data_IF_412476434926
#
_entry.id   IF_412476434926
#
_cell.length_a   1.000
_cell.length_b   1.000
_cell.length_c   1.000
_cell.angle_alpha   90.00
_cell.angle_beta   90.00
_cell.angle_gamma   90.00
#
_symmetry.space_group_name_H-M   'P 1'
#
loop_
_entity.id
_entity.type
_entity.pdbx_description
1 polymer ?
#
# COMPACT_ATOMS: atom_id res chain seq x y z
N UNK A 1 25.73 -8.72 -0.04
CA UNK A 1 24.90 -9.88 -0.97
C UNK A 1 23.41 -9.10 -1.48
N UNK A 2 22.80 -9.35 -2.22
CA UNK A 2 21.59 -9.26 -2.78
C UNK A 2 20.88 -10.27 -2.68
N UNK A 3 19.51 -9.78 -2.24
CA UNK A 3 18.17 -10.69 -1.83
C UNK A 3 17.34 -10.01 -2.49
N UNK A 4 16.22 -10.92 -3.35
CA UNK A 4 14.79 -10.92 -3.82
C UNK A 4 13.77 -11.60 -3.12
N UNK A 5 12.58 -10.47 -3.68
CA UNK A 5 11.54 -11.05 -3.19
C UNK A 5 10.71 -10.56 -4.57
N UNK A 6 9.88 -11.67 -5.06
CA UNK A 6 8.74 -11.03 -6.14
C UNK A 6 7.01 -11.24 -5.82
N UNK A 7 6.63 -10.17 -5.87
CA UNK A 7 5.51 -9.90 -5.50
C UNK A 7 4.67 -10.10 -6.82
N UNK A 8 3.30 -10.60 -6.83
CA UNK A 8 2.70 -11.45 -7.77
C UNK A 8 1.28 -10.41 -7.67
N UNK A 9 0.89 -10.11 -8.59
CA UNK A 9 -0.13 -9.58 -8.63
C UNK A 9 -1.49 -10.37 -9.39
N UNK A 10 -2.69 -11.16 -9.40
CA UNK A 10 -3.53 -11.91 -9.61
C UNK A 10 -4.53 -10.98 -10.09
N UNK A 11 -4.60 -10.96 -11.83
CA UNK A 11 -5.55 -9.99 -12.82
C UNK A 11 -6.20 -10.82 -12.88
N UNK A 12 -7.67 -10.50 -13.43
CA UNK A 12 -8.66 -10.98 -13.82
C UNK A 12 -9.16 -11.05 -15.39
N UNK A 13 -8.15 -10.07 -15.90
CA UNK A 13 -8.18 -9.28 -17.51
C UNK A 13 -6.88 -8.77 -18.04
N UNK A 14 -6.01 -9.73 -18.12
CA UNK A 14 -4.56 -9.00 -18.80
C UNK A 14 -4.19 -8.79 -19.82
N UNK A 15 -4.54 -7.73 -20.55
CA UNK A 15 -3.96 -7.88 -22.39
C UNK A 15 -3.71 -6.64 -22.26
N UNK A 16 -3.22 -5.50 -21.78
CA UNK A 16 -2.41 -4.17 -21.70
C UNK A 16 -1.51 -3.69 -20.37
N UNK A 17 -0.57 -4.34 -20.14
CA UNK A 17 -0.10 -3.96 -19.11
C UNK A 17 1.59 -3.48 -19.94
N UNK A 18 2.26 -2.41 -19.87
CA UNK A 18 3.56 -1.81 -20.43
C UNK A 18 4.30 -2.96 -19.42
N UNK A 19 5.64 -2.94 -19.88
CA UNK A 19 6.59 -3.16 -18.85
C UNK A 19 7.03 -1.92 -18.48
N UNK A 20 7.46 -1.64 -17.27
CA UNK A 20 8.23 -0.33 -16.94
C UNK A 20 8.71 -0.99 -15.65
N UNK A 21 10.18 -0.57 -15.75
CA UNK A 21 10.91 -0.68 -15.09
C UNK A 21 11.52 0.42 -14.33
N UNK A 22 11.77 0.36 -12.47
CA UNK A 22 11.80 1.78 -11.62
C UNK A 22 12.96 1.03 -10.87
N UNK A 23 13.87 1.80 -10.55
CA UNK A 23 15.35 1.62 -9.99
C UNK A 23 15.27 2.61 -8.76
N UNK A 24 14.82 2.55 -7.74
CA UNK A 24 14.59 3.34 -6.32
C UNK A 24 16.27 2.95 -5.66
N UNK A 25 16.80 3.74 -4.85
CA UNK A 25 18.01 3.85 -4.13
C UNK A 25 17.88 4.32 -2.58
N UNK A 26 17.38 3.67 -1.63
CA UNK A 26 16.91 3.72 -1.10
C UNK A 26 18.42 4.37 0.16
N UNK A 27 18.45 5.64 0.90
CA UNK A 27 19.40 5.72 1.81
C UNK A 27 20.28 4.97 2.41
N UNK A 28 19.90 3.88 3.24
CA UNK A 28 20.34 3.24 3.85
C UNK A 28 20.82 1.97 3.16
N UNK A 29 20.14 1.03 2.00
CA UNK A 29 20.39 0.49 1.68
C UNK A 29 20.08 0.12 0.28
N UNK A 30 20.78 0.02 -1.00
CA UNK A 30 20.29 0.13 -2.72
C UNK A 30 19.39 -0.99 -2.79
N UNK A 31 17.99 -0.33 -2.76
CA UNK A 31 16.55 -1.69 -2.88
C UNK A 31 15.94 -0.56 -4.95
N UNK A 32 16.11 -1.58 -5.49
CA UNK A 32 15.48 -1.56 -6.56
C UNK A 32 14.33 -1.73 -6.21
N UNK A 33 13.40 -1.37 -6.56
CA UNK A 33 11.59 -1.76 -6.98
C UNK A 33 11.16 -2.11 -7.78
N UNK A 34 11.19 -3.03 -9.15
CA UNK A 34 11.75 -3.25 -10.60
C UNK A 34 9.71 -3.73 -10.74
N UNK A 35 9.05 -2.88 -11.02
CA UNK A 35 7.95 -2.99 -11.65
C UNK A 35 7.68 -3.33 -12.96
N UNK A 36 7.04 -4.55 -13.28
CA UNK A 36 6.82 -5.03 -14.74
C UNK A 36 5.37 -5.17 -15.20
N UNK A 37 5.17 -5.14 -16.09
CA UNK A 37 3.93 -6.21 -17.08
C UNK A 37 3.71 -7.41 -17.09
N UNK A 38 3.28 -7.83 -17.45
CA UNK A 38 2.89 -9.39 -17.59
C UNK A 38 3.44 -9.85 -19.08
N UNK A 39 4.89 -10.77 -18.17
CA UNK A 39 5.31 -11.79 -19.92
C UNK A 39 4.45 -12.31 -20.34
N UNK A 40 4.80 -13.01 -21.84
CA UNK A 40 3.85 -14.31 -22.17
C UNK A 40 3.75 -14.84 -21.78
N UNK A 41 4.76 -15.60 -21.34
CA UNK A 41 5.77 -16.49 -20.65
C UNK A 41 5.27 -17.27 -19.21
N UNK A 42 4.59 -16.17 -18.70
CA UNK A 42 3.50 -16.06 -16.72
C UNK A 42 2.18 -16.31 -17.84
N UNK A 43 1.61 -17.83 -17.07
CA UNK A 43 0.13 -18.41 -17.84
C UNK A 43 -0.62 -17.48 -17.18
N UNK A 44 -1.86 -17.19 -17.18
CA UNK A 44 -2.87 -16.46 -17.34
C UNK A 44 -3.69 -16.33 -15.47
N UNK A 45 -3.24 -16.88 -14.75
CA UNK A 45 -3.45 -17.15 -13.43
C UNK A 45 -2.66 -16.44 -12.47
N UNK A 46 -1.29 -15.97 -12.67
CA UNK A 46 -0.88 -15.46 -11.61
C UNK A 46 0.47 -14.52 -12.52
N UNK A 47 0.33 -13.39 -12.34
CA UNK A 47 1.33 -12.36 -13.22
C UNK A 47 2.42 -11.18 -12.28
N UNK A 48 3.57 -11.36 -12.81
CA UNK A 48 4.09 -11.27 -11.35
C UNK A 48 4.32 -9.13 -11.91
N UNK A 49 3.81 -8.55 -10.66
CA UNK A 49 3.47 -7.06 -10.89
C UNK A 49 4.72 -5.48 -10.34
N UNK A 50 5.34 -6.86 -9.17
CA UNK A 50 6.57 -6.02 -8.41
C UNK A 50 7.53 -7.42 -8.44
N UNK A 51 8.87 -6.25 -8.49
CA UNK A 51 9.87 -7.27 -7.57
C UNK A 51 10.88 -6.31 -7.13
N UNK A 52 11.06 -7.36 -5.82
CA UNK A 52 11.89 -6.24 -4.97
C UNK A 52 13.60 -6.95 -4.52
N UNK A 53 14.11 -5.92 -4.98
CA UNK A 53 15.93 -6.41 -4.97
C UNK A 53 16.54 -5.60 -3.92
N UNK A 54 17.18 -6.05 -2.85
CA UNK A 54 17.62 -5.05 -1.77
C UNK A 54 19.17 -5.54 -1.53
N UNK A 55 19.89 -4.91 -1.34
CA UNK A 55 21.04 -4.69 -1.42
C UNK A 55 21.67 -4.64 -0.01
N UNK A 56 21.88 -5.77 0.91
CA UNK A 56 22.69 -5.78 2.16
C UNK A 56 24.10 -6.20 2.28
N UNK A 57 24.53 -5.34 3.19
CA UNK A 57 25.89 -5.98 3.98
C UNK A 57 25.23 -6.99 4.99
N UNK A 58 25.86 -8.35 4.97
CA UNK A 58 25.86 -9.36 5.76
C UNK A 58 27.40 -9.41 6.50
N UNK A 59 26.94 -10.55 7.65
CA UNK A 59 28.59 -10.79 8.18
C UNK A 59 28.99 -12.00 8.00
N UNK A 60 30.07 -12.11 7.89
CA UNK A 60 31.23 -12.77 7.79
C UNK A 60 30.55 -14.55 7.94
N UNK A 61 29.39 -14.76 9.18
CA UNK A 61 29.52 -15.88 9.58
C UNK A 61 28.10 -16.16 8.33
N UNK A 62 27.08 -15.38 7.74
CA UNK A 62 25.96 -15.19 7.15
C UNK A 62 26.91 -15.81 5.58
N UNK A 63 27.70 -14.32 5.27
CA UNK A 63 28.30 -15.00 3.94
C UNK A 63 28.66 -16.33 3.84
N UNK A 64 29.13 -16.70 4.82
CA UNK A 64 29.85 -18.03 4.73
C UNK A 64 28.61 -19.29 4.86
N UNK A 65 27.59 -18.92 5.29
CA UNK A 65 26.59 -20.02 5.30
C UNK A 65 25.88 -20.03 3.79
N UNK A 66 25.75 -18.72 3.71
CA UNK A 66 25.25 -18.33 2.37
C UNK A 66 25.82 -19.23 1.13
N UNK A 67 27.13 -19.29 1.26
CA UNK A 67 28.05 -20.03 0.14
C UNK A 67 28.16 -21.50 -0.34
N UNK A 68 28.11 -21.95 1.48
CA UNK A 68 28.20 -23.24 1.49
C UNK A 68 26.54 -23.66 0.83
N UNK A 69 25.68 -22.98 1.01
CA UNK A 69 24.57 -23.06 0.73
C UNK A 69 24.10 -22.87 -1.38
N UNK A 70 25.02 -21.43 -1.30
CA UNK A 70 25.33 -21.99 -3.04
C UNK A 70 25.87 -22.93 -3.71
N UNK A 71 26.78 -23.91 -3.25
CA UNK A 71 27.64 -24.75 -3.58
C UNK A 71 26.72 -25.67 -3.54
N UNK A 72 25.82 -26.04 -2.66
CA UNK A 72 25.07 -27.39 -2.35
C UNK A 72 24.20 -27.36 -3.35
N UNK A 73 23.30 -26.21 -3.88
CA UNK A 73 22.59 -25.97 -4.71
C UNK A 73 23.04 -26.07 -6.31
N UNK A 74 24.07 -25.44 -6.45
CA UNK A 74 25.07 -26.42 -7.79
C UNK A 74 25.32 -27.43 -7.83
N UNK A 75 25.88 -28.02 -7.20
CA UNK A 75 26.00 -29.64 -6.97
C UNK A 75 24.79 -30.49 -6.73
N UNK A 76 23.61 -30.07 -6.54
CA UNK A 76 22.70 -31.05 -6.36
C UNK A 76 21.62 -31.12 -7.85
N UNK A 77 21.45 -29.67 -8.99
CA UNK A 77 20.97 -29.44 -9.79
C UNK A 77 19.29 -29.07 -9.33
N UNK A 78 19.13 -27.79 -9.71
CA UNK A 78 18.16 -26.88 -9.73
C UNK A 78 16.22 -27.28 -9.87
N UNK A 79 16.28 -28.91 -10.20
CA UNK A 79 14.79 -29.90 -9.95
C UNK A 79 14.91 -31.10 -9.38
N UNK A 80 16.33 -31.36 -8.73
CA UNK A 80 16.11 -32.57 -7.58
C UNK A 80 15.16 -32.04 -6.57
N UNK A 81 14.06 -33.26 -6.04
CA UNK A 81 13.77 -32.95 -4.14
C UNK A 81 14.59 -33.23 -3.61
N UNK A 82 15.59 -32.10 -2.71
CA UNK A 82 16.78 -32.50 -2.12
C UNK A 82 16.60 -32.86 -0.85
N UNK A 83 16.41 -34.19 -0.06
CA UNK A 83 16.39 -34.83 0.15
C UNK A 83 17.75 -35.33 1.09
N UNK A 84 18.05 -34.58 2.34
CA UNK A 84 19.01 -34.60 3.57
C UNK A 84 20.11 -34.22 2.76
N UNK A 85 20.25 -32.76 3.26
CA UNK A 85 21.80 -32.04 2.42
C UNK A 85 22.24 -31.73 3.84
N UNK A 86 23.52 -32.05 4.18
CA UNK A 86 24.03 -31.36 5.26
C UNK A 86 25.16 -30.50 5.17
N UNK A 87 25.60 -29.26 5.19
CA UNK A 87 26.77 -28.68 5.04
C UNK A 87 28.02 -28.39 6.22
N UNK A 88 29.25 -28.33 5.90
CA UNK A 88 29.91 -27.60 6.81
C UNK A 88 30.65 -26.89 7.03
N UNK A 89 30.23 -25.85 8.00
CA UNK A 89 31.00 -24.45 8.29
C UNK A 89 32.84 -24.51 8.30
N UNK A 90 33.14 -23.61 7.95
CA UNK A 90 35.13 -23.41 8.40
C UNK A 90 34.79 -23.47 10.53
N UNK A 91 34.29 -23.37 11.21
CA UNK A 91 33.98 -23.51 12.04
C UNK A 91 34.33 -25.30 12.76
N UNK A 92 33.75 -25.85 11.83
CA UNK A 92 33.34 -27.38 11.72
C UNK A 92 31.99 -27.54 12.53
N UNK A 93 31.04 -26.68 12.32
CA UNK A 93 29.53 -26.49 12.85
C UNK A 93 29.09 -27.37 11.34
N UNK A 94 28.22 -28.60 11.68
CA UNK A 94 27.39 -29.21 10.51
C UNK A 94 25.74 -28.61 10.40
N UNK A 95 25.59 -28.01 9.59
CA UNK A 95 24.23 -27.52 9.19
C UNK A 95 23.33 -28.28 8.19
N UNK A 96 22.06 -28.61 8.80
CA UNK A 96 20.95 -29.08 7.90
C UNK A 96 19.91 -27.90 6.79
N UNK A 97 20.51 -28.25 5.71
CA UNK A 97 19.46 -27.01 4.80
C UNK A 97 18.19 -27.18 4.88
N UNK A 98 17.62 -27.90 4.82
CA UNK A 98 16.63 -28.50 5.04
C UNK A 98 15.92 -28.03 5.92
N UNK A 99 16.29 -28.00 7.28
CA UNK A 99 15.24 -27.91 8.31
C UNK A 99 16.43 -26.15 9.02
N UNK A 100 14.86 -25.66 8.98
CA UNK A 100 15.56 -24.12 9.57
C UNK A 100 16.31 -23.74 11.07
N UNK A 101 15.94 -24.98 11.73
CA UNK A 101 15.72 -24.79 13.67
C UNK A 101 17.64 -25.07 13.11
N UNK A 102 17.82 -25.79 12.20
CA UNK A 102 19.68 -26.03 12.17
C UNK A 102 20.30 -24.41 12.42
N UNK A 103 20.31 -23.61 11.64
CA UNK A 103 20.66 -22.69 11.34
C UNK A 103 21.01 -21.31 12.84
N UNK A 104 22.18 -20.61 12.78
CA UNK A 104 22.46 -19.36 14.12
C UNK A 104 21.85 -18.90 14.11
N UNK A 105 21.35 -18.29 15.31
CA UNK A 105 20.13 -17.10 15.78
C UNK A 105 20.68 -15.95 14.84
N UNK A 106 21.88 -15.92 14.52
CA UNK A 106 22.45 -14.41 14.20
C UNK A 106 22.00 -14.43 12.92
N UNK A 107 22.33 -15.35 11.61
CA UNK A 107 21.70 -15.62 10.68
C UNK A 107 19.97 -16.09 10.51
N UNK A 108 19.71 -16.39 11.33
CA UNK A 108 18.15 -16.26 11.31
C UNK A 108 17.45 -15.02 11.47
N UNK A 109 17.89 -14.11 12.10
CA UNK A 109 17.61 -13.04 12.59
C UNK A 109 18.04 -12.11 11.58
N UNK A 110 19.20 -11.94 10.91
CA UNK A 110 19.36 -11.70 9.33
C UNK A 110 18.46 -11.75 8.51
N UNK A 111 18.10 -12.87 8.41
CA UNK A 111 17.17 -12.95 7.03
C UNK A 111 16.00 -12.70 6.88
N UNK A 112 15.21 -12.63 8.47
CA UNK A 112 13.89 -12.48 8.85
C UNK A 112 13.64 -10.89 8.94
N UNK A 113 14.81 -9.94 9.43
CA UNK A 113 14.79 -8.64 9.21
C UNK A 113 15.06 -8.19 8.17
N UNK A 114 15.84 -9.00 6.88
CA UNK A 114 15.78 -8.59 5.92
C UNK A 114 14.04 -8.97 5.05
N UNK A 115 14.10 -9.79 4.93
CA UNK A 115 12.48 -10.56 4.65
C UNK A 115 11.83 -9.51 5.41
N UNK A 116 11.27 -9.12 6.70
CA UNK A 116 10.03 -8.09 7.16
C UNK A 116 10.67 -6.84 6.11
N UNK A 117 11.84 -6.19 6.09
CA UNK A 117 12.13 -5.21 5.28
C UNK A 117 11.24 -5.16 3.54
N UNK A 118 12.08 -5.86 3.12
CA UNK A 118 11.06 -6.29 1.74
C UNK A 118 9.80 -6.56 1.59
N UNK A 119 9.09 -7.01 2.14
CA UNK A 119 7.98 -7.53 2.33
C UNK A 119 7.36 -6.00 2.93
N UNK A 120 7.32 -4.82 3.85
CA UNK A 120 7.25 -4.04 4.16
C UNK A 120 7.54 -3.04 3.14
N UNK A 121 8.62 -3.11 2.01
CA UNK A 121 8.52 -2.47 0.89
C UNK A 121 7.67 -2.60 -0.22
N UNK A 122 7.27 -3.41 -0.15
CA UNK A 122 5.93 -4.40 -1.18
C UNK A 122 4.83 -3.96 -0.76
N UNK A 123 4.42 -3.71 0.48
CA UNK A 123 2.82 -3.59 0.89
C UNK A 123 2.83 -1.95 0.90
N UNK A 124 4.22 -1.07 1.07
CA UNK A 124 4.15 0.05 1.19
C UNK A 124 3.83 0.32 -0.54
N UNK A 125 4.48 0.00 -1.35
CA UNK A 125 4.60 0.02 -2.99
C UNK A 125 2.96 0.24 -3.59
N UNK A 126 2.40 -1.14 -2.56
CA UNK A 126 1.49 -1.75 -3.17
C UNK A 126 -0.24 -0.45 -2.94
N UNK A 127 0.29 -0.54 -1.40
CA UNK A 127 -0.93 0.58 -0.83
C UNK A 127 -1.28 1.89 -1.72
N UNK A 128 0.06 2.63 -1.92
CA UNK A 128 0.07 3.69 -3.03
C UNK A 128 -0.28 3.63 -3.95
N UNK A 129 0.07 2.34 -4.77
CA UNK A 129 -0.94 2.45 -6.10
C UNK A 129 -2.08 1.77 -5.97
N UNK A 130 -2.92 1.36 -4.91
CA UNK A 130 -4.23 1.30 -4.66
C UNK A 130 -4.71 2.15 -4.03
N UNK A 131 -4.39 3.40 -3.29
CA UNK A 131 -4.66 4.55 -3.46
C UNK A 131 -4.64 5.11 -4.94
N UNK A 132 -3.53 5.33 -5.49
CA UNK A 132 -3.41 6.20 -6.99
C UNK A 132 -4.31 5.72 -7.61
N UNK A 133 -4.56 4.46 -7.27
CA UNK A 133 -5.12 4.30 -8.85
C UNK A 133 -7.23 4.31 -8.25
N UNK A 134 -7.33 4.26 -6.86
CA UNK A 134 -8.34 3.74 -6.58
C UNK A 134 -9.04 2.18 -6.55
N UNK A 135 -8.42 1.78 -6.00
CA UNK A 135 -8.40 0.12 -6.02
C UNK A 135 -9.16 -0.41 -5.00
N UNK A 136 -10.13 -1.22 -5.22
CA UNK A 136 -11.57 -1.23 -3.91
C UNK A 136 -11.08 -2.36 -3.46
N UNK A 137 -11.05 -3.36 -4.07
CA UNK A 137 -10.72 -4.91 -3.77
C UNK A 137 -9.23 -5.51 -3.73
N UNK A 138 -8.84 -5.07 -2.51
CA UNK A 138 -7.02 -5.45 -2.45
C UNK A 138 -7.28 -6.68 -1.11
N UNK A 139 -7.41 -7.96 -1.47
CA UNK A 139 -7.03 -9.40 -0.67
C UNK A 139 -5.65 -9.57 0.04
N UNK A 140 -5.05 -9.56 0.60
CA UNK A 140 -3.92 -10.21 0.51
C UNK A 140 -4.31 -11.68 1.31
N UNK A 141 -3.60 -12.30 -0.04
CA UNK A 141 -3.35 -14.04 0.49
C UNK A 141 -2.21 -14.70 0.48
N UNK A 142 -1.70 -15.14 1.38
CA UNK A 142 -0.72 -15.69 1.78
C UNK A 142 -0.41 -16.93 0.95
N UNK A 143 0.76 -17.08 -0.24
CA UNK A 143 1.08 -17.95 -1.08
C UNK A 143 2.49 -18.26 -1.29
N UNK A 144 2.87 -19.80 -1.11
CA UNK A 144 4.30 -19.86 -1.50
C UNK A 144 4.68 -19.38 -2.61
N UNK A 145 5.59 -18.27 -2.57
CA UNK A 145 6.63 -17.23 -2.85
C UNK A 145 8.22 -17.76 -2.66
N UNK A 146 9.10 -17.68 -3.90
CA UNK A 146 10.61 -17.82 -3.18
C UNK A 146 11.08 -16.37 -2.82
N UNK A 147 11.59 -16.60 -1.37
CA UNK A 147 12.77 -15.74 -1.15
C UNK A 147 13.96 -16.17 -1.71
N UNK A 148 15.23 -15.33 -2.51
CA UNK A 148 16.34 -15.40 -3.29
C UNK A 148 16.92 -15.20 -2.55
N UNK A 149 18.20 -15.23 -2.63
CA UNK A 149 19.25 -14.51 -2.91
C UNK A 149 20.59 -14.65 -3.83
N UNK A 150 21.12 -13.82 -4.33
CA UNK A 150 22.29 -13.53 -5.18
C UNK A 150 23.74 -12.69 -5.07
N UNK A 151 25.29 -13.27 -5.36
CA UNK A 151 25.99 -12.48 -5.21
C UNK A 151 26.50 -11.47 -6.11
N UNK A 152 25.86 -11.53 -7.39
CA UNK A 152 26.49 -11.26 -8.50
C UNK A 152 24.79 -10.62 -9.23
N UNK A 153 23.69 -10.97 -8.88
CA UNK A 153 22.18 -10.59 -9.42
C UNK A 153 22.10 -11.24 -10.84
N UNK A 154 23.19 -12.06 -11.24
CA UNK A 154 22.90 -13.05 -12.62
C UNK A 154 22.35 -14.59 -12.02
N UNK A 155 22.85 -15.12 -10.67
CA UNK A 155 22.29 -16.29 -10.68
C UNK A 155 21.35 -16.06 -9.08
N UNK A 156 20.62 -16.77 -9.05
CA UNK A 156 19.50 -16.65 -8.04
C UNK A 156 19.17 -17.72 -7.32
N UNK A 157 20.16 -17.80 -6.05
CA UNK A 157 19.03 -19.35 -5.22
C UNK A 157 17.80 -18.99 -4.75
N UNK A 158 17.13 -19.88 -4.28
CA UNK A 158 15.79 -20.31 -3.52
C UNK A 158 16.61 -20.47 -1.68
N UNK A 159 15.62 -19.98 -1.07
CA UNK A 159 15.40 -20.93 0.52
C UNK A 159 14.45 -21.90 0.36
N UNK A 160 14.86 -23.21 0.47
CA UNK A 160 14.20 -24.45 0.34
C UNK A 160 13.38 -24.17 1.47
N UNK A 161 13.26 -23.45 2.93
CA UNK A 161 11.81 -23.59 3.54
C UNK A 161 11.11 -22.68 3.39
N UNK A 162 10.20 -23.00 3.12
CA UNK A 162 9.03 -21.97 3.03
C UNK A 162 8.83 -20.67 3.73
N UNK A 163 9.23 -19.40 3.82
CA UNK A 163 8.87 -18.34 4.16
C UNK A 163 7.74 -17.76 3.78
N UNK A 164 6.66 -17.58 4.65
CA UNK A 164 5.47 -17.30 4.07
C UNK A 164 5.30 -15.80 2.99
N UNK A 165 4.77 -15.94 2.01
CA UNK A 165 4.53 -14.01 1.45
C UNK A 165 3.32 -13.96 1.03
N UNK A 166 3.28 -12.62 1.15
CA UNK A 166 1.45 -11.99 0.85
C UNK A 166 1.32 -12.08 -0.71
N UNK A 167 1.09 -12.54 -1.48
CA UNK A 167 -0.07 -11.98 -2.62
C UNK A 167 -1.05 -11.22 -2.44
N UNK A 168 -0.98 -10.39 -3.40
CA UNK A 168 -2.02 -9.53 -3.87
C UNK A 168 -3.25 -9.53 -4.54
N UNK A 169 -4.36 -9.59 -4.12
CA UNK A 169 -5.07 -10.00 -4.83
C UNK A 169 -5.70 -8.38 -5.38
N UNK A 170 -5.82 -8.51 -6.99
CA UNK A 170 -6.44 -7.22 -7.35
C UNK A 170 -7.10 -7.94 -8.41
N UNK A 171 -8.56 -7.50 -8.15
CA UNK A 171 -9.60 -8.06 -8.93
C UNK A 171 -9.74 -7.19 -10.22
N UNK A 172 -9.58 -5.64 -9.82
CA UNK A 172 -9.72 -4.79 -11.06
C UNK A 172 -8.45 -4.70 -11.97
N UNK A 173 -8.86 -4.17 -13.06
CA UNK A 173 -8.28 -4.18 -14.06
C UNK A 173 -7.46 -2.61 -14.16
N UNK A 174 -6.20 -2.63 -13.51
CA UNK A 174 -4.93 -1.99 -14.11
C UNK A 174 -5.05 -1.03 -15.35
N UNK A 175 -5.49 0.15 -15.90
CA UNK A 175 -5.21 0.80 -16.59
C UNK A 175 -4.04 1.92 -16.29
N UNK A 176 -3.19 1.15 -17.17
CA UNK A 176 -1.60 1.68 -17.30
C UNK A 176 -1.36 2.97 -17.27
N UNK A 177 -2.37 3.74 -18.40
CA UNK A 177 -2.19 4.61 -19.08
C UNK A 177 -2.57 5.69 -18.11
N UNK A 178 -3.36 5.35 -16.89
CA UNK A 178 -3.29 6.45 -16.00
C UNK A 178 -2.62 6.34 -14.77
N UNK A 179 -0.90 6.15 -15.03
CA UNK A 179 0.03 6.25 -14.55
C UNK A 179 1.22 6.40 -15.01
N UNK A 180 1.60 7.61 -15.24
CA UNK A 180 2.66 8.26 -15.98
C UNK A 180 4.18 7.92 -15.26
N UNK A 181 5.54 7.71 -15.64
CA UNK A 181 6.47 7.11 -15.43
C UNK A 181 6.96 7.77 -14.48
N UNK A 182 7.14 9.65 -14.53
CA UNK A 182 7.25 10.84 -13.96
C UNK A 182 6.86 10.36 -12.74
N UNK A 183 5.40 10.02 -12.62
CA UNK A 183 4.42 10.13 -11.06
C UNK A 183 4.80 9.15 -10.49
N UNK A 184 5.45 7.55 -11.13
CA UNK A 184 5.36 6.58 -10.76
C UNK A 184 7.46 6.67 -9.70
N UNK A 185 7.86 7.24 -10.54
CA UNK A 185 9.38 8.03 -10.12
C UNK A 185 9.37 8.98 -8.48
N UNK A 186 7.96 9.79 -9.04
CA UNK A 186 8.12 10.81 -7.59
C UNK A 186 7.42 10.06 -6.65
N UNK A 187 6.25 9.04 -6.95
CA UNK A 187 5.99 7.97 -5.54
C UNK A 187 6.92 7.41 -4.99
N UNK A 188 7.53 7.04 -5.47
CA UNK A 188 8.93 5.92 -5.08
C UNK A 188 9.61 6.39 -4.33
N UNK A 189 10.43 7.61 -5.10
CA UNK A 189 11.52 8.67 -4.12
C UNK A 189 11.32 9.80 -3.20
N UNK A 190 9.82 9.88 -2.81
CA UNK A 190 9.14 10.47 -2.28
C UNK A 190 9.03 9.80 -0.75
N UNK A 191 9.10 8.62 -0.94
CA UNK A 191 8.88 7.31 0.07
C UNK A 191 7.19 7.93 0.07
N UNK A 192 6.38 8.19 -0.79
CA UNK A 192 4.89 8.29 -0.63
C UNK A 192 3.86 7.49 0.33
N UNK A 193 3.17 7.22 0.75
CA UNK A 193 1.94 6.63 1.57
C UNK A 193 0.69 6.62 1.41
N UNK A 194 0.13 5.43 0.82
CA UNK A 194 -1.04 5.76 1.47
C UNK A 194 -1.65 6.77 2.51
N UNK A 195 -2.97 7.64 1.93
CA UNK A 195 -2.90 8.24 3.95
C UNK A 195 -4.07 7.25 4.24
N UNK A 196 -3.91 7.11 5.95
CA UNK A 196 -4.65 6.45 6.39
C UNK A 196 -6.14 6.56 6.64
N UNK A 197 -6.44 7.73 6.14
CA UNK A 197 -8.14 8.07 5.82
C UNK A 197 -8.57 6.88 4.74
N UNK A 198 -7.78 6.81 3.65
CA UNK A 198 -8.19 6.21 2.50
C UNK A 198 -8.27 4.25 3.36
N UNK A 199 -7.46 4.26 3.68
CA UNK A 199 -7.61 2.54 4.34
C UNK A 199 -8.82 2.42 5.25
N UNK A 200 -8.82 3.51 5.82
CA UNK A 200 -10.06 3.42 7.18
C UNK A 200 -11.21 3.35 5.65
N UNK A 201 -11.56 4.13 4.52
CA UNK A 201 -12.33 4.53 3.99
C UNK A 201 -12.88 2.81 3.83
N UNK A 202 -11.46 2.35 3.14
CA UNK A 202 -11.77 1.11 2.11
C UNK A 202 -12.13 0.03 2.90
N UNK A 203 -12.20 -0.24 4.14
CA UNK A 203 -12.48 -1.13 5.64
C UNK A 203 -13.91 -1.01 5.15
N UNK A 204 -14.35 0.71 5.63
CA UNK A 204 -15.63 1.11 6.19
C UNK A 204 -16.61 0.79 4.89
N UNK A 205 -16.05 0.87 3.41
CA UNK A 205 -16.50 0.04 2.37
C UNK A 205 -17.27 -0.75 2.19
N UNK A 206 -15.89 -2.01 2.56
CA UNK A 206 -16.24 -3.24 2.35
C UNK A 206 -17.61 -3.86 3.51
N UNK A 207 -17.37 -3.08 5.05
CA UNK A 207 -18.27 -3.13 6.02
C UNK A 207 -20.06 -3.00 5.73
N UNK A 208 -20.14 -2.36 4.30
CA UNK A 208 -21.24 -1.73 4.16
C UNK A 208 -22.52 -2.52 4.65
N UNK A 209 -22.00 -3.68 3.97
CA UNK A 209 -23.45 -4.69 3.99
C UNK A 209 -23.82 -5.85 4.85
N UNK A 210 -22.24 -5.91 5.81
CA UNK A 210 -22.39 -6.92 6.35
C UNK A 210 -22.36 -6.23 7.78
N UNK A 211 -21.70 -5.39 8.13
CA UNK A 211 -21.33 -4.94 9.74
C UNK A 211 -21.77 -3.25 9.40
N UNK A 212 -23.21 -2.61 9.08
CA UNK A 212 -23.44 -1.26 8.43
C UNK A 212 -23.29 -0.61 9.93
N UNK A 213 -23.17 -0.62 10.98
CA UNK A 213 -22.83 -0.16 12.46
C UNK A 213 -21.22 -0.06 12.26
N UNK A 214 -20.22 -0.73 12.25
CA UNK A 214 -19.16 -0.49 12.44
C UNK A 214 -18.67 0.44 10.69
N UNK A 215 -19.19 0.23 9.68
CA UNK A 215 -19.79 0.74 8.50
C UNK A 215 -19.22 2.30 8.64
N UNK A 216 -20.14 2.85 9.30
CA UNK A 216 -20.92 4.23 9.74
C UNK A 216 -19.53 4.78 10.72
N UNK A 217 -19.08 4.22 11.98
CA UNK A 217 -18.46 4.73 12.35
C UNK A 217 -16.87 4.68 11.62
N UNK A 218 -16.12 4.01 11.40
CA UNK A 218 -15.09 3.76 10.50
C UNK A 218 -15.36 5.09 9.58
N UNK A 219 -16.22 4.69 8.69
CA UNK A 219 -16.15 5.82 7.65
C UNK A 219 -16.00 7.43 7.84
N UNK A 220 -17.08 7.82 8.72
CA UNK A 220 -17.14 9.24 9.41
C UNK A 220 -15.60 9.56 10.14
N UNK A 221 -15.04 8.44 10.89
CA UNK A 221 -13.26 8.26 11.30
C UNK A 221 -12.15 8.70 10.40
N UNK A 222 -12.53 8.34 8.86
CA UNK A 222 -11.99 7.98 7.64
C UNK A 222 -12.11 10.16 7.27
N UNK A 223 -13.27 10.27 7.59
CA UNK A 223 -13.10 11.93 6.86
C UNK A 223 -12.51 12.88 8.17
N UNK A 224 -12.67 12.40 9.91
CA UNK A 224 -12.08 13.63 10.51
C UNK A 224 -10.73 13.20 10.69
N UNK A 225 -10.11 12.41 10.25
CA UNK A 225 -8.61 12.05 9.97
C UNK A 225 -7.76 11.95 8.74
N UNK A 226 -8.76 12.35 7.78
CA UNK A 226 -8.37 13.50 6.68
C UNK A 226 -8.64 14.54 6.42
N UNK A 227 -9.09 15.25 7.56
CA UNK A 227 -9.05 16.62 7.48
C UNK A 227 -7.99 17.09 8.89
N UNK A 228 -7.43 16.18 9.96
CA UNK A 228 -6.58 16.30 10.75
C UNK A 228 -5.12 16.31 10.25
N UNK A 229 -5.08 14.90 9.07
CA UNK A 229 -3.73 14.90 8.23
C UNK A 229 -3.82 16.17 7.29
N UNK A 230 -4.86 16.86 6.34
CA UNK A 230 -4.74 17.48 5.54
C UNK A 230 -3.92 19.53 6.51
N UNK A 231 -4.12 19.28 7.77
CA UNK A 231 -4.19 20.37 8.44
C UNK A 231 -2.62 20.26 9.44
N UNK A 232 -1.95 19.00 9.37
CA UNK A 232 -0.58 18.63 9.88
C UNK A 232 0.10 18.93 8.97
N UNK A 233 -0.10 18.15 7.95
CA UNK A 233 0.53 18.62 6.12
C UNK A 233 0.45 19.84 5.59
N UNK A 234 -0.22 20.99 6.09
CA UNK A 234 -0.53 21.94 5.42
C UNK A 234 0.17 23.00 6.40
N UNK A 235 0.01 22.85 7.69
CA UNK A 235 0.25 23.79 8.74
C UNK A 235 1.25 22.87 9.77
N UNK A 236 2.60 22.72 9.30
CA UNK A 236 3.49 21.52 10.58
C UNK A 236 3.50 22.48 11.69
N UNK A 237 3.35 23.48 11.81
CA UNK A 237 3.86 24.06 13.37
C UNK A 237 2.94 23.90 14.48
N UNK A 238 1.86 23.19 13.47
CA UNK A 238 0.23 23.17 14.28
C UNK A 238 0.01 21.52 13.91
N UNK A 239 0.80 20.68 13.92
CA UNK A 239 0.77 19.39 13.63
C UNK A 239 -0.01 18.45 15.08
N UNK A 240 0.64 18.70 15.97
CA UNK A 240 0.84 18.48 17.56
C UNK A 240 -0.81 18.92 17.88
N UNK A 241 -0.95 19.86 17.72
CA UNK A 241 -2.43 20.26 17.89
C UNK A 241 -3.51 19.56 17.10
N UNK A 242 -3.25 19.62 15.51
CA UNK A 242 -4.08 18.55 14.73
C UNK A 242 -4.52 17.34 15.00
N UNK A 243 -3.28 16.85 15.94
CA UNK A 243 -2.95 15.19 16.42
C UNK A 243 -2.98 14.70 17.94
N UNK A 244 -3.07 15.85 18.59
CA UNK A 244 -3.20 15.49 19.58
C UNK A 244 -5.11 15.63 20.03
N UNK A 245 -5.41 17.15 19.82
CA UNK A 245 -6.32 17.94 20.33
C UNK A 245 -7.76 17.00 20.04
N UNK A 246 -8.69 17.06 20.63
CA UNK A 246 -10.33 16.13 20.02
C UNK A 246 -10.42 17.17 17.94
N UNK A 247 -10.72 16.13 17.59
CA UNK A 247 -10.91 16.77 15.97
C UNK A 247 -12.30 18.11 16.55
N UNK A 248 -12.32 19.20 16.28
CA UNK A 248 -13.70 20.16 16.61
C UNK A 248 -14.52 19.94 15.87
N UNK A 249 -15.78 20.27 15.51
CA UNK A 249 -17.18 19.68 15.31
C UNK A 249 -16.95 19.66 13.40
N UNK A 250 -16.93 18.43 12.94
CA UNK A 250 -15.72 18.54 11.33
C UNK A 250 -16.69 19.52 10.30
N UNK A 251 -18.04 19.62 10.56
CA UNK A 251 -18.49 20.49 9.51
C UNK A 251 -18.40 22.01 9.73
N UNK A 252 -17.77 22.51 11.11
CA UNK A 252 -17.66 23.66 10.92
C UNK A 252 -15.64 23.91 10.30
N UNK A 253 -15.20 22.80 10.73
CA UNK A 253 -13.95 22.31 10.06
C UNK A 253 -13.68 22.62 8.16
N UNK A 254 -14.96 22.02 7.86
CA UNK A 254 -15.13 22.13 6.28
C UNK A 254 -15.39 23.03 6.03
N UNK A 255 -16.31 24.03 6.26
CA UNK A 255 -17.09 25.15 6.21
C UNK A 255 -16.18 26.23 6.38
N UNK A 256 -16.00 26.16 7.56
CA UNK A 256 -15.20 28.23 8.28
C UNK A 256 -13.18 27.82 8.18
N UNK A 257 -12.62 26.50 8.33
CA UNK A 257 -11.34 26.77 8.48
C UNK A 257 -10.65 25.94 7.30
N UNK A 258 -11.39 24.96 6.62
CA UNK A 258 -10.77 24.36 5.32
C UNK A 258 -10.23 25.49 4.20
N UNK A 259 -11.00 26.62 3.82
CA UNK A 259 -10.78 27.43 2.89
C UNK A 259 -9.75 28.60 3.17
N UNK A 260 -9.45 28.42 4.92
CA UNK A 260 -8.07 29.48 5.25
C UNK A 260 -6.90 28.83 5.39
N UNK A 261 -6.69 27.40 4.81
CA UNK A 261 -5.75 26.80 4.48
C UNK A 261 -4.48 26.91 3.60
N UNK A 262 -3.23 27.02 3.31
CA UNK A 262 -2.27 27.34 3.21
C UNK A 262 -2.44 25.73 1.78
N UNK A 263 -3.32 25.56 1.44
CA UNK A 263 -3.39 24.46 0.10
C UNK A 263 -2.56 24.92 -0.97
N UNK A 264 -1.85 23.58 -1.54
CA UNK A 264 -0.78 23.32 -2.30
C UNK A 264 -1.68 23.94 -3.80
N UNK A 265 -3.24 22.99 -4.12
CA UNK A 265 -3.71 23.28 -5.12
C UNK A 265 -5.06 24.05 -4.98
N UNK A 266 -5.84 24.51 -5.70
CA UNK A 266 -6.94 25.52 -5.77
C UNK A 266 -7.51 25.54 -6.75
N UNK A 267 -8.79 26.09 -6.37
CA UNK A 267 -9.60 26.24 -7.68
C UNK A 267 -10.00 27.60 -8.12
N UNK A 268 -9.91 28.30 -9.10
CA UNK A 268 -9.63 29.47 -9.24
C UNK A 268 -8.95 30.72 -8.72
N UNK A 269 -8.22 30.07 -8.27
CA UNK A 269 -7.10 30.37 -7.13
C UNK A 269 -7.60 30.73 -5.21
N UNK A 270 -9.06 30.04 -5.33
CA UNK A 270 -9.41 30.21 -4.14
C UNK A 270 -9.65 28.70 -3.70
N UNK A 271 -9.44 28.14 -2.63
CA UNK A 271 -9.86 26.98 -1.60
C UNK A 271 -11.31 27.07 -1.50
N UNK A 272 -12.07 26.64 -1.88
CA UNK A 272 -13.85 26.28 -2.27
C UNK A 272 -13.89 25.40 -0.63
N UNK A 273 -15.24 25.66 0.30
CA UNK A 273 -15.60 24.94 0.50
C UNK A 273 -16.11 23.51 -0.03
N UNK A 274 -16.52 22.22 0.65
CA UNK A 274 -16.92 20.96 0.23
C UNK A 274 -18.42 21.54 0.08
N UNK A 275 -19.38 21.10 -0.79
CA UNK A 275 -20.75 21.43 -1.43
C UNK A 275 -21.30 21.18 0.13
N UNK A 276 -22.69 22.08 -0.10
CA UNK A 276 -23.56 21.89 0.74
C UNK A 276 -24.57 20.44 0.76
N UNK A 277 -24.15 19.93 -0.15
CA UNK A 277 -24.62 18.26 -0.25
C UNK A 277 -23.66 17.41 0.72
N UNK A 278 -22.38 17.53 0.47
CA UNK A 278 -21.29 16.64 0.86
C UNK A 278 -21.43 16.82 2.22
N UNK A 279 -21.41 18.25 2.69
CA UNK A 279 -21.22 18.58 4.36
C UNK A 279 -22.79 18.44 5.18
N UNK A 280 -23.81 18.29 4.32
CA UNK A 280 -24.77 17.80 5.13
C UNK A 280 -24.93 16.37 5.09
N UNK A 281 -24.50 15.66 4.10
CA UNK A 281 -24.73 14.40 4.46
C UNK A 281 -23.60 13.33 4.96
N UNK A 282 -22.21 14.39 5.34
CA UNK A 282 -21.18 13.74 6.53
C UNK A 282 -22.50 14.06 7.71
N UNK A 283 -22.51 15.40 8.01
CA UNK A 283 -23.20 16.08 8.96
C UNK A 283 -24.46 14.71 9.69
N UNK A 284 -25.14 14.56 9.07
CA UNK A 284 -26.22 13.38 9.46
C UNK A 284 -25.02 12.08 9.56
N UNK A 285 -24.17 11.38 8.76
CA UNK A 285 -23.24 10.29 9.39
C UNK A 285 -22.19 10.38 10.96
N UNK A 286 -22.08 11.92 10.79
CA UNK A 286 -21.33 11.68 12.46
C UNK A 286 -22.45 12.29 13.81
N UNK A 287 -24.16 12.87 12.86
CA UNK A 287 -24.91 12.51 14.41
C UNK A 287 -25.30 10.89 14.43
N UNK A 288 -25.38 10.23 13.20
CA UNK A 288 -25.53 8.49 13.23
C UNK A 288 -24.64 7.76 13.85
N UNK A 289 -23.72 8.08 13.45
CA UNK A 289 -22.34 6.99 14.71
C UNK A 289 -22.29 7.75 15.99
N UNK A 290 -22.49 8.74 16.65
CA UNK A 290 -22.85 9.68 17.56
C UNK A 290 -24.11 8.46 18.47
N UNK A 291 -25.39 8.28 17.83
CA UNK A 291 -26.31 7.87 17.88
C UNK A 291 -26.34 6.35 17.89
N UNK A 292 -25.19 5.50 17.00
CA UNK A 292 -25.02 4.41 16.97
C UNK A 292 -23.95 3.97 18.02
N UNK A 293 -23.08 4.78 18.46
CA UNK A 293 -21.79 4.04 19.24
C UNK A 293 -22.59 4.69 20.81
N UNK A 294 -23.27 5.72 20.97
CA UNK A 294 -23.70 5.50 22.38
C UNK A 294 -25.15 5.34 22.73
N UNK A 295 -25.89 5.51 21.72
CA UNK A 295 -27.57 5.02 21.97
C UNK A 295 -27.85 3.74 21.80
N UNK A 296 -26.84 3.08 20.89
CA UNK A 296 -27.55 1.84 20.56
C UNK A 296 -28.34 1.23 19.33
N UNK A 297 -28.90 2.37 18.45
CA UNK A 297 -29.81 2.82 17.92
C UNK A 297 -29.67 1.34 16.69
N UNK A 298 -30.82 1.39 15.90
CA UNK A 298 -30.94 0.29 14.72
C UNK A 298 -29.67 1.09 13.44
N UNK A 299 -29.08 0.24 12.74
CA UNK A 299 -27.93 1.10 11.71
C UNK A 299 -28.61 1.43 10.58
N UNK A 300 -28.21 2.62 10.06
CA UNK A 300 -28.91 2.87 9.01
C UNK A 300 -29.42 2.19 7.86
N UNK A 301 -30.04 2.45 7.00
CA UNK A 301 -30.59 1.52 5.75
C UNK A 301 -29.32 1.67 4.85
N UNK A 302 -29.89 0.68 4.08
CA UNK A 302 -28.04 0.30 3.01
C UNK A 302 -28.28 1.62 1.78
N UNK A 303 -29.28 2.45 1.37
CA UNK A 303 -29.37 3.45 0.88
C UNK A 303 -28.54 4.62 1.53
N UNK A 304 -28.74 4.50 2.54
CA UNK A 304 -28.72 5.94 3.79
C UNK A 304 -27.25 6.00 4.18
N UNK A 305 -26.53 4.65 4.43
CA UNK A 305 -25.46 4.36 4.11
C UNK A 305 -23.98 4.74 3.43
N UNK A 306 -24.74 4.07 2.22
CA UNK A 306 -23.86 4.39 0.71
C UNK A 306 -23.85 5.46 0.39
N UNK A 307 -25.07 6.48 0.70
CA UNK A 307 -25.04 7.97 0.01
C UNK A 307 -23.74 8.85 0.93
N UNK A 308 -23.65 8.74 2.39
CA UNK A 308 -23.35 9.19 3.20
C UNK A 308 -21.73 8.57 3.09
N UNK A 309 -21.06 7.59 2.82
CA UNK A 309 -20.17 6.97 2.21
C UNK A 309 -19.76 7.47 0.92
N UNK A 310 -20.48 7.49 0.16
CA UNK A 310 -19.99 8.38 -1.26
C UNK A 310 -19.40 9.91 -1.20
N UNK A 311 -20.23 10.59 -0.09
CA UNK A 311 -19.99 11.72 0.10
C UNK A 311 -18.75 12.05 1.25
N UNK A 312 -18.13 11.02 1.94
CA UNK A 312 -16.98 10.62 2.30
C UNK A 312 -15.99 10.86 1.85
N UNK A 313 -16.47 9.91 0.56
CA UNK A 313 -15.33 9.61 -0.64
C UNK A 313 -14.56 10.81 -1.17
N UNK A 314 -15.89 11.21 -1.84
CA UNK A 314 -15.58 12.78 -2.35
C UNK A 314 -14.80 14.04 -1.74
N UNK A 315 -15.22 13.51 -0.47
CA UNK A 315 -14.50 14.64 0.55
C UNK A 315 -13.15 13.97 0.74
N UNK A 316 -12.79 12.72 1.09
CA UNK A 316 -11.45 12.38 1.08
C UNK A 316 -10.50 12.60 -0.14
N UNK A 317 -11.17 12.45 -1.75
CA UNK A 317 -10.35 12.88 -2.71
C UNK A 317 -9.85 14.36 -3.10
N UNK A 318 -10.98 15.15 -2.28
CA UNK A 318 -10.98 16.85 -2.26
C UNK A 318 -9.79 17.30 -1.84
N UNK A 319 -9.19 16.31 -0.39
CA UNK A 319 -8.43 16.91 0.78
C UNK A 319 -6.86 15.89 -0.11
N UNK A 320 -7.02 15.00 -0.76
CA UNK A 320 -5.89 15.25 -1.63
C UNK A 320 -5.37 16.17 -2.80
N UNK A 321 -6.18 16.57 -3.60
CA UNK A 321 -6.50 17.80 -4.08
C UNK A 321 -5.55 19.11 -3.63
N UNK A 322 -6.38 19.30 -2.35
CA UNK A 322 -5.86 20.40 -1.51
C UNK A 322 -4.77 20.29 -0.74
N UNK A 323 -4.11 19.12 -0.93
CA UNK A 323 -2.42 18.04 -0.60
C UNK A 323 -1.49 18.63 -1.59
N UNK A 324 -1.87 18.85 -2.87
CA UNK A 324 -1.24 18.75 -4.11
C UNK A 324 -1.13 17.87 -5.45
N UNK A 325 -2.49 17.11 -4.98
CA UNK A 325 -2.81 15.85 -5.72
C UNK A 325 -3.58 15.35 -7.02
N UNK A 326 -3.00 16.61 -7.97
CA UNK A 326 -3.78 17.06 -9.25
C UNK A 326 -5.17 15.64 -9.65
N UNK A 327 -4.20 14.58 -9.69
CA UNK A 327 -4.39 13.49 -10.13
C UNK A 327 -6.47 13.15 -9.31
N UNK A 328 -6.40 13.56 -8.45
CA UNK A 328 -7.48 12.72 -7.23
C UNK A 328 -8.85 13.15 -7.49
N UNK A 329 -8.95 14.44 -8.54
CA UNK A 329 -9.98 14.79 -9.38
C UNK A 329 -10.63 13.87 -10.44
N UNK A 330 -9.90 12.83 -10.79
CA UNK A 330 -10.35 12.12 -11.67
C UNK A 330 -11.25 11.13 -10.65
N UNK A 331 -10.64 11.17 -9.21
CA UNK A 331 -11.88 10.27 -8.29
C UNK A 331 -13.42 11.04 -7.55
N UNK A 332 -13.06 12.32 -8.09
CA UNK A 332 -14.54 13.13 -7.58
C UNK A 332 -15.54 12.76 -8.65
N UNK A 333 -17.12 12.61 -8.17
CA UNK A 333 -18.15 12.69 -8.60
C UNK A 333 -18.44 13.58 -9.37
N UNK A 334 -19.18 13.80 -10.51
CA UNK A 334 -19.56 14.54 -11.70
C UNK A 334 -20.10 15.94 -10.97
N UNK A 335 -20.98 15.15 -10.10
CA UNK A 335 -22.40 15.99 -9.50
C UNK A 335 -21.55 17.10 -8.30
N UNK A 336 -20.39 16.47 -8.00
CA UNK A 336 -19.79 17.36 -6.60
C UNK A 336 -19.04 18.04 -7.25
N UNK A 337 -18.40 17.75 -8.56
CA UNK A 337 -17.29 18.81 -8.77
C UNK A 337 -18.47 20.48 -9.41
N UNK A 338 -19.61 19.68 -10.06
CA UNK A 338 -20.41 20.37 -10.56
C UNK A 338 -21.02 21.92 -9.73
N UNK A 339 -21.39 21.26 -8.60
CA UNK A 339 -21.93 21.79 -7.60
C UNK A 339 -20.86 22.71 -6.76
N UNK A 340 -19.59 22.58 -6.97
CA UNK A 340 -18.14 23.24 -6.88
C UNK A 340 -18.14 24.20 -7.93
N UNK A 341 -18.92 24.11 -9.07
CA UNK A 341 -18.75 24.84 -9.76
C UNK A 341 -17.45 24.68 -11.06
N UNK A 342 -16.98 23.60 -11.04
CA UNK A 342 -15.51 22.94 -11.25
C UNK A 342 -16.10 21.69 -12.62
N UNK A 343 -15.10 22.32 -13.68
CA UNK A 343 -15.32 21.24 -14.89
C UNK A 343 -14.04 20.61 -15.33
N UNK A 344 -14.20 18.98 -15.27
CA UNK A 344 -13.33 18.82 -15.52
C UNK A 344 -12.35 18.63 -16.85
N UNK A 345 -12.75 19.92 -17.40
CA UNK A 345 -11.69 19.92 -18.97
C UNK A 345 -11.24 20.77 -18.95
N UNK A 346 -9.93 21.12 -18.17
CA UNK A 346 -8.80 22.08 -18.27
C UNK A 346 -7.77 21.33 -18.09
#
# INVERSE_FOLDING_TARGET
MFFRYSCSIRYINSKKIPAFEVIESHPDNLTTVVLRGPVESEGFETKHFCEIVIASSIDEECEEILFELEKLFNDSGQESCIVDQSFKLKSGKELDAMRPSSFPESFKSVILSIQENIAKIAKDTIAVFRWRMNLSDFSETTTLRRFEWSRDQSVWNHFNYVLFSPIFHITEILDPIKLPKDEIDEILSKSMKEPVYHELFRESWELRFKNPRSSIVIGISAAEVAMKECIASLVPHAQWLAEEAPTPPLIAMMKNYLPLLPTKNKFNAEVLAPPKSIRRDIGEGVELRNKVVHVGRQAPSYGGLEKILLSVKDFLWLIDYYRGYTWSLDYIRDETLAEMGVNKNC
#
